data_IF_990747192088
#
_entry.id   IF_990747192088
#
_cell.length_a   1.000
_cell.length_b   1.000
_cell.length_c   1.000
_cell.angle_alpha   90.00
_cell.angle_beta   90.00
_cell.angle_gamma   90.00
#
_symmetry.space_group_name_H-M   'P 1'
#
loop_
_entity.id
_entity.type
_entity.pdbx_description
1 polymer ?
#
# COMPACT_ATOMS: atom_id res chain seq x y z
N UNK A 1 31.53 12.62 8.86
CA UNK A 1 29.77 12.50 9.62
C UNK A 1 29.49 11.58 8.97
N UNK A 2 29.47 9.82 9.19
CA UNK A 2 28.54 9.33 8.60
C UNK A 2 27.29 8.62 8.98
N UNK A 3 26.65 9.13 7.36
CA UNK A 3 25.09 8.57 7.33
C UNK A 3 24.90 7.48 6.92
N UNK A 4 24.71 6.62 7.89
CA UNK A 4 24.32 5.12 7.98
C UNK A 4 23.32 5.15 7.25
N UNK A 5 23.34 3.86 6.06
CA UNK A 5 22.01 4.07 5.40
C UNK A 5 21.27 2.63 6.15
N UNK A 6 20.42 3.25 6.84
CA UNK A 6 19.38 2.91 7.57
C UNK A 6 17.94 3.20 6.91
N UNK A 7 17.54 2.34 6.03
CA UNK A 7 16.53 2.11 5.74
C UNK A 7 16.19 2.81 4.93
N UNK A 8 16.21 3.96 3.59
CA UNK A 8 15.05 4.49 3.27
C UNK A 8 13.77 3.83 2.51
N UNK A 9 13.00 3.79 3.76
CA UNK A 9 11.54 3.53 3.56
C UNK A 9 10.90 4.50 2.86
N UNK A 10 10.56 4.51 1.77
CA UNK A 10 10.16 5.12 0.83
C UNK A 10 8.84 5.73 1.12
N UNK A 11 8.57 6.92 1.71
CA UNK A 11 7.23 7.76 2.11
C UNK A 11 6.50 7.69 0.67
N UNK A 12 5.47 6.91 0.67
CA UNK A 12 4.40 7.04 -0.36
C UNK A 12 3.76 7.60 -0.06
N UNK A 13 3.71 8.73 -1.09
CA UNK A 13 2.44 9.82 -1.17
C UNK A 13 1.15 9.74 -1.50
N UNK A 14 1.75 8.72 -3.06
CA UNK A 14 0.86 8.10 -4.16
C UNK A 14 0.41 6.97 -4.16
N UNK A 15 -0.53 6.27 -4.24
CA UNK A 15 -0.92 4.67 -4.31
C UNK A 15 0.45 4.19 -5.51
N UNK A 16 0.69 2.98 -4.99
CA UNK A 16 1.70 2.17 -5.82
C UNK A 16 0.56 1.53 -6.90
N UNK A 17 1.69 1.76 -7.87
CA UNK A 17 1.47 1.29 -9.30
C UNK A 17 1.17 -0.11 -9.25
N UNK A 18 0.75 -1.04 -10.24
CA UNK A 18 0.85 -2.45 -10.07
C UNK A 18 2.63 -2.63 -10.39
N UNK A 19 3.20 -2.34 -11.61
CA UNK A 19 4.35 -2.45 -11.81
C UNK A 19 5.27 -2.31 -10.31
N UNK A 20 4.83 -1.49 -9.60
CA UNK A 20 5.93 -1.25 -8.35
C UNK A 20 5.27 -2.08 -7.40
N UNK A 21 3.92 -2.27 -7.38
CA UNK A 21 3.70 -3.42 -6.31
C UNK A 21 4.58 -4.71 -6.28
N UNK A 22 4.51 -5.40 -7.91
CA UNK A 22 5.49 -5.88 -8.64
C UNK A 22 7.05 -5.89 -8.09
N UNK A 23 7.37 -4.59 -8.14
CA UNK A 23 8.56 -4.58 -7.92
C UNK A 23 9.13 -4.45 -6.59
N UNK A 24 8.14 -4.09 -5.85
CA UNK A 24 8.21 -3.87 -4.20
C UNK A 24 7.87 -5.46 -3.42
N UNK A 25 7.07 -5.89 -3.82
CA UNK A 25 6.28 -7.43 -2.87
C UNK A 25 7.24 -7.55 -2.64
N UNK A 26 7.63 -8.69 -1.28
CA UNK A 26 8.43 -9.72 -0.62
C UNK A 26 7.48 -10.62 -0.18
N UNK A 27 7.72 -12.35 -0.94
CA UNK A 27 6.31 -13.01 -0.03
C UNK A 27 5.17 -12.66 -0.47
N UNK A 28 4.62 -11.93 -1.42
CA UNK A 28 3.12 -11.52 -1.35
C UNK A 28 3.06 -10.41 -0.42
N UNK A 29 3.47 -9.83 0.40
CA UNK A 29 2.87 -8.36 0.80
C UNK A 29 4.12 -7.36 0.79
N UNK A 30 3.22 -6.39 0.30
CA UNK A 30 4.27 -5.06 0.66
C UNK A 30 4.00 -4.34 2.10
N UNK A 31 5.41 -3.30 1.76
CA UNK A 31 5.61 -2.41 3.01
C UNK A 31 5.70 -0.92 2.56
N UNK A 32 5.47 -0.38 3.01
CA UNK A 32 5.47 1.30 2.93
C UNK A 32 5.07 2.15 3.83
N UNK A 33 6.26 3.05 3.80
CA UNK A 33 5.53 4.32 4.78
C UNK A 33 4.40 5.22 4.19
N UNK A 34 3.13 5.56 4.34
CA UNK A 34 2.36 6.61 4.16
C UNK A 34 2.00 7.63 5.39
N UNK A 35 2.26 8.43 4.68
CA UNK A 35 1.64 10.03 5.66
C UNK A 35 0.11 10.16 5.90
N UNK A 36 -0.19 10.46 7.35
CA UNK A 36 -2.06 10.29 8.20
C UNK A 36 -1.97 11.88 8.87
N UNK A 37 -3.30 11.58 8.27
CA UNK A 37 -3.43 12.99 9.48
C UNK A 37 -3.80 12.34 11.02
N UNK A 38 -3.61 13.33 11.80
CA UNK A 38 -3.57 12.96 13.03
C UNK A 38 -5.26 12.88 13.41
N UNK A 39 -5.80 13.29 12.49
CA UNK A 39 -6.90 13.63 13.04
C UNK A 39 -7.61 12.72 11.78
N UNK A 40 -7.26 11.67 11.08
CA UNK A 40 -7.90 10.84 10.33
C UNK A 40 -7.45 9.19 11.52
N UNK A 41 -6.14 9.41 12.25
CA UNK A 41 -5.77 8.57 13.19
C UNK A 41 -6.61 8.53 14.48
N UNK A 42 -7.05 9.74 14.99
CA UNK A 42 -7.79 10.03 16.06
C UNK A 42 -9.32 9.72 15.62
N UNK A 43 -9.63 9.70 14.37
CA UNK A 43 -11.38 9.90 14.29
C UNK A 43 -12.21 8.41 13.65
N UNK A 44 -10.92 7.80 13.08
CA UNK A 44 -11.10 6.73 12.45
C UNK A 44 -10.87 5.29 13.38
N UNK A 45 -12.09 4.27 13.26
CA UNK A 45 -11.67 2.93 13.81
C UNK A 45 -11.12 2.46 13.23
N UNK A 46 -10.24 0.91 14.45
CA UNK A 46 -9.30 0.43 13.64
C UNK A 46 -9.05 -0.35 11.84
N UNK A 47 -10.29 -0.47 11.79
CA UNK A 47 -10.74 -1.17 10.44
C UNK A 47 -11.20 -0.51 9.72
N UNK A 48 -11.54 1.10 9.11
CA UNK A 48 -11.32 2.24 8.77
C UNK A 48 -10.32 2.77 8.56
N UNK A 49 -9.62 2.66 9.60
CA UNK A 49 -8.03 3.16 9.26
C UNK A 49 -7.08 2.12 8.22
N UNK A 50 -7.34 0.92 8.40
CA UNK A 50 -7.26 -0.33 7.52
C UNK A 50 -7.65 0.16 6.18
N UNK A 51 -8.76 0.32 5.82
CA UNK A 51 -9.20 0.35 4.72
C UNK A 51 -8.58 1.79 3.97
N UNK A 52 -8.55 2.89 4.47
CA UNK A 52 -8.48 4.18 4.47
C UNK A 52 -7.05 4.10 3.80
N UNK A 53 -6.05 3.63 4.73
CA UNK A 53 -4.21 3.03 4.13
C UNK A 53 -4.30 2.26 3.33
N UNK A 54 -5.23 1.30 3.18
CA UNK A 54 -5.39 0.72 2.15
C UNK A 54 -5.20 1.17 0.52
N UNK A 55 -6.76 1.63 0.44
CA UNK A 55 -6.92 2.84 -0.05
C UNK A 55 -6.04 4.17 -0.77
N UNK A 56 -4.94 4.34 0.58
CA UNK A 56 -3.97 5.26 0.03
C UNK A 56 -2.78 4.88 -0.51
N UNK A 57 -2.61 3.28 -0.41
CA UNK A 57 -1.21 2.57 -0.90
C UNK A 57 -1.16 2.25 -2.14
N UNK A 58 -2.75 1.42 -2.35
CA UNK A 58 -2.82 0.55 -3.24
C UNK A 58 -3.72 1.08 -4.30
N UNK A 59 -4.62 2.11 -3.83
CA UNK A 59 -5.94 2.14 -4.89
C UNK A 59 -7.02 1.48 -4.44
N UNK A 60 -6.80 0.31 -3.73
CA UNK A 60 -7.71 -1.21 -3.46
C UNK A 60 -7.80 -1.22 -1.96
N UNK A 61 -9.42 -2.00 -2.04
CA UNK A 61 -9.84 -2.79 -0.44
C UNK A 61 -9.34 -3.87 -0.78
N UNK A 62 -8.64 -4.54 -1.79
CA UNK A 62 -8.06 -5.43 -1.87
C UNK A 62 -6.93 -6.60 -0.92
N UNK A 63 -6.61 -5.46 -0.30
CA UNK A 63 -5.53 -5.63 0.26
C UNK A 63 -5.56 -6.31 1.98
N UNK A 64 -4.97 -7.76 1.85
CA UNK A 64 -5.74 -8.52 3.01
C UNK A 64 -4.58 -7.94 4.37
N UNK A 65 -4.96 -8.79 5.44
CA UNK A 65 -4.12 -8.72 6.36
C UNK A 65 -3.13 -7.61 6.90
N UNK A 66 -3.78 -6.79 6.75
CA UNK A 66 -3.09 -5.15 6.79
C UNK A 66 -2.90 -4.71 8.07
N UNK A 67 -1.17 -4.88 8.66
CA UNK A 67 -0.74 -3.95 8.97
C UNK A 67 -0.17 -3.51 9.73
N UNK A 68 -0.13 -2.28 10.33
CA UNK A 68 0.23 -0.89 10.34
C UNK A 68 0.78 -0.70 11.44
N UNK A 69 1.56 0.21 11.78
CA UNK A 69 2.59 0.72 13.16
C UNK A 69 2.85 2.05 13.13
N UNK A 70 3.31 2.88 13.82
CA UNK A 70 3.90 4.28 14.03
C UNK A 70 5.11 3.80 13.36
N UNK A 71 5.53 4.42 12.08
CA UNK A 71 6.82 5.21 12.21
C UNK A 71 7.46 6.11 12.28
N UNK A 72 6.88 7.54 12.81
CA UNK A 72 7.21 8.63 12.68
C UNK A 72 6.49 9.73 12.74
N UNK A 73 6.54 10.78 13.35
CA UNK A 73 6.02 11.99 12.74
C UNK A 73 6.70 13.02 11.93
N UNK A 74 5.93 13.40 11.37
CA UNK A 74 6.28 14.83 10.05
C UNK A 74 5.83 15.77 10.34
N UNK A 75 6.60 16.77 11.42
CA UNK A 75 5.78 18.10 11.87
C UNK A 75 4.36 17.43 12.98
N UNK A 76 3.64 18.86 13.06
CA UNK A 76 2.65 18.42 13.78
C UNK A 76 1.55 17.89 14.09
N UNK A 77 1.05 17.68 13.02
CA UNK A 77 -0.23 17.11 12.77
C UNK A 77 0.03 15.93 11.40
N UNK A 78 1.14 15.49 10.81
CA UNK A 78 1.05 14.52 10.30
C UNK A 78 1.87 13.87 10.82
N UNK A 79 1.24 12.21 10.53
CA UNK A 79 1.60 10.84 11.34
C UNK A 79 2.24 10.09 10.36
N UNK A 80 3.63 9.00 10.20
CA UNK A 80 4.30 8.35 9.55
C UNK A 80 3.64 7.31 9.58
N UNK A 81 3.08 6.06 8.99
CA UNK A 81 2.51 4.97 9.17
C UNK A 81 2.95 3.81 8.39
N UNK A 82 3.43 3.22 8.77
CA UNK A 82 4.26 1.93 8.13
C UNK A 82 2.95 1.04 8.47
N UNK A 83 2.91 0.97 6.55
CA UNK A 83 1.81 -0.38 6.80
C UNK A 83 2.14 -1.38 5.64
N UNK A 84 1.35 -2.61 6.05
CA UNK A 84 2.57 -3.98 5.11
C UNK A 84 0.76 -4.63 4.79
N UNK A 85 0.78 -4.97 3.69
CA UNK A 85 -0.53 -6.18 3.42
C UNK A 85 -0.05 -7.18 2.99
N UNK A 86 -1.15 -8.45 2.35
CA UNK A 86 -1.01 -9.41 1.33
C UNK A 86 -1.72 -8.76 0.20
N UNK A 87 -1.12 -8.86 -0.64
CA UNK A 87 -1.29 -8.17 -2.54
C UNK A 87 -1.71 -9.43 -3.32
N UNK A 88 -1.54 -10.86 -2.45
CA UNK A 88 -1.93 -11.83 -3.41
C UNK A 88 -3.46 -12.10 -3.83
N UNK A 89 -4.47 -11.40 -3.21
CA UNK A 89 -5.87 -11.28 -3.42
C UNK A 89 -5.58 -9.99 -4.85
N UNK A 90 -4.86 -8.88 -4.55
CA UNK A 90 -5.13 -8.12 -5.60
C UNK A 90 -4.23 -8.14 -6.96
N UNK A 91 -3.54 -8.86 -6.91
CA UNK A 91 -2.94 -9.53 -8.31
C UNK A 91 -3.83 -10.87 -9.06
N UNK A 92 -4.28 -11.67 -7.97
CA UNK A 92 -5.16 -12.80 -8.51
C UNK A 92 -6.42 -12.07 -9.10
N UNK A 93 -6.45 -10.94 -8.67
CA UNK A 93 -8.00 -10.34 -9.51
C UNK A 93 -7.60 -9.49 -11.10
N UNK A 94 -6.67 -9.12 -10.54
CA UNK A 94 -5.89 -8.45 -11.93
C UNK A 94 -5.31 -9.34 -13.05
N UNK A 95 -4.96 -10.34 -12.86
CA UNK A 95 -4.25 -11.20 -13.85
C UNK A 95 -5.61 -12.01 -14.13
N UNK A 96 -6.88 -11.95 -13.54
CA UNK A 96 -7.84 -12.36 -14.36
C UNK A 96 -8.44 -11.46 -15.37
N UNK A 97 -8.39 -10.10 -14.77
CA UNK A 97 -9.05 -8.82 -15.99
C UNK A 97 -8.07 -8.82 -17.16
N UNK A 98 -6.93 -8.84 -17.15
CA UNK A 98 -5.14 -9.59 -18.05
C UNK A 98 -6.00 -10.26 -18.87
N UNK A 99 -5.78 -11.62 -18.25
CA UNK A 99 -6.59 -12.46 -19.12
C UNK A 99 -7.85 -12.74 -20.14
N UNK A 100 -9.12 -12.00 -19.43
CA UNK A 100 -10.29 -10.90 -20.10
C UNK A 100 -9.71 -10.60 -21.35
N UNK A 101 -8.77 -9.86 -21.26
CA UNK A 101 -8.83 -8.67 -22.17
C UNK A 101 -7.85 -9.67 -23.63
N UNK A 102 -7.42 -10.72 -23.34
CA UNK A 102 -6.68 -11.07 -24.58
C UNK A 102 -7.33 -12.19 -25.27
N UNK A 103 -8.60 -12.78 -24.91
CA UNK A 103 -9.26 -13.41 -25.16
C UNK A 103 -10.26 -12.88 -26.17
N UNK A 104 -10.54 -11.39 -25.98
CA UNK A 104 -11.28 -10.59 -27.16
C UNK A 104 -10.11 -10.75 -28.69
N UNK A 105 -8.91 -10.26 -28.59
CA UNK A 105 -8.21 -10.34 -29.72
C UNK A 105 -8.27 -11.41 -30.70
N UNK A 106 -8.02 -12.66 -30.07
CA UNK A 106 -8.24 -13.76 -31.34
C UNK A 106 -9.86 -14.47 -31.63
N UNK A 107 -10.56 -13.50 -31.63
CA UNK A 107 -11.77 -14.07 -32.38
C UNK A 107 -12.68 -12.88 -33.44
N UNK A 108 -11.39 -12.41 -34.12
CA UNK A 108 -11.87 -12.15 -35.27
C UNK A 108 -11.03 -12.98 -36.50
#
# INVERSE_FOLDING_TARGET
MSTTPGSMQEVITLPLTLEQIQAFKQDNRISAVVPVGLDEVSNLTPEELADHLSMKLVDSDLLTDVQYERAGVQGDQIVLMNISGDVTMLLETLELFTDYAQDEEDAE
#
